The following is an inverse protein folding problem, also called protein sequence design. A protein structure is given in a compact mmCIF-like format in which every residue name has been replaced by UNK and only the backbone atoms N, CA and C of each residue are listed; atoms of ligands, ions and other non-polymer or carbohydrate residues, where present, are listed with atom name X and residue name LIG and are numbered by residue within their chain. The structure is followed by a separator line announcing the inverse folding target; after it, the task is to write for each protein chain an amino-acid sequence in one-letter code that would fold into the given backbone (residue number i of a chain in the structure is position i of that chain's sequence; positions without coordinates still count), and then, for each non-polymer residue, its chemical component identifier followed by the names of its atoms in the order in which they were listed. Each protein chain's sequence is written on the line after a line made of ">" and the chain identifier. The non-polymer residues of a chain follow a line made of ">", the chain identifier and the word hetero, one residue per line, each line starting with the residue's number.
data_IF_321798894248
#
_entry.id   IF_321798894248
#
_cell.length_a   1.000
_cell.length_b   1.000
_cell.length_c   1.000
_cell.angle_alpha   90.00
_cell.angle_beta   90.00
_cell.angle_gamma   90.00
#
_symmetry.space_group_name_H-M   'P 1'
#
loop_
_entity.id
_entity.type
_entity.pdbx_description
1 polymer ?
#
# COMPACT_ATOMS: atom_id res chain seq x y z
N UNK A 1 13.13 22.85 -16.40
CA UNK A 1 13.67 23.64 -14.58
C UNK A 1 14.72 22.86 -14.42
N UNK A 2 15.25 20.99 -15.04
CA UNK A 2 16.25 20.82 -14.71
C UNK A 2 17.81 21.04 -15.06
N UNK A 3 17.86 21.87 -16.42
CA UNK A 3 18.99 22.79 -16.39
C UNK A 3 19.41 23.76 -15.39
N UNK A 4 18.20 25.03 -15.50
CA UNK A 4 18.71 25.83 -14.49
C UNK A 4 18.75 25.49 -13.24
N UNK A 5 18.65 24.28 -12.78
CA UNK A 5 19.21 23.86 -11.32
C UNK A 5 20.38 23.58 -11.32
N UNK A 6 21.41 22.64 -12.99
CA UNK A 6 22.11 22.38 -12.63
C UNK A 6 23.43 23.56 -12.80
N UNK A 7 22.93 24.85 -13.48
CA UNK A 7 24.01 25.92 -13.81
C UNK A 7 24.03 26.57 -12.26
N UNK A 8 22.66 26.60 -11.62
CA UNK A 8 22.78 27.60 -9.96
C UNK A 8 23.98 27.07 -9.19
N UNK A 9 23.61 25.03 -9.18
CA UNK A 9 24.64 24.65 -8.20
C UNK A 9 25.70 24.67 -8.99
N UNK A 10 26.49 24.34 -9.91
CA UNK A 10 27.47 24.48 -10.42
C UNK A 10 28.59 26.23 -10.40
N UNK A 11 27.48 27.37 -10.15
CA UNK A 11 27.64 28.64 -9.62
C UNK A 11 28.41 28.41 -8.46
N UNK A 12 27.93 28.11 -7.16
CA UNK A 12 27.68 28.08 -6.04
C UNK A 12 28.80 26.93 -5.41
N UNK A 13 29.38 26.11 -6.48
CA UNK A 13 30.36 25.09 -6.11
C UNK A 13 31.50 25.92 -6.54
N UNK A 14 31.60 26.52 -8.01
CA UNK A 14 32.71 26.86 -8.42
C UNK A 14 33.46 28.43 -7.77
N UNK A 15 32.86 28.68 -6.80
CA UNK A 15 33.13 30.06 -6.18
C UNK A 15 34.61 29.35 -4.86
N UNK A 16 34.53 27.87 -4.31
CA UNK A 16 35.45 27.36 -3.13
C UNK A 16 36.44 26.26 -3.75
N UNK A 17 36.09 26.04 -5.09
CA UNK A 17 37.27 25.09 -6.06
C UNK A 17 37.60 24.82 -7.18
N UNK A 18 38.88 24.72 -6.83
CA UNK A 18 39.87 24.54 -8.26
C UNK A 18 39.07 23.92 -9.69
N UNK A 19 38.59 24.28 -10.84
CA UNK A 19 37.93 23.67 -11.56
C UNK A 19 38.37 22.27 -11.88
N UNK A 20 39.67 21.92 -11.80
CA UNK A 20 40.24 20.62 -12.13
C UNK A 20 39.96 19.49 -11.33
N UNK A 21 39.77 19.84 -9.80
CA UNK A 21 39.50 19.08 -8.53
C UNK A 21 37.57 18.62 -8.85
N UNK A 22 36.81 19.86 -9.41
CA UNK A 22 35.78 19.20 -9.45
C UNK A 22 35.02 18.40 -10.43
N UNK A 23 36.23 18.68 -11.82
CA UNK A 23 35.62 17.77 -12.79
C UNK A 23 36.36 16.02 -12.77
N UNK A 24 37.39 16.28 -11.69
CA UNK A 24 37.93 14.96 -11.80
C UNK A 24 37.06 13.94 -10.47
N UNK A 25 36.07 14.56 -9.55
CA UNK A 25 35.22 14.10 -9.08
C UNK A 25 33.80 13.91 -9.62
N UNK A 26 33.61 14.95 -10.45
CA UNK A 26 32.46 14.19 -11.24
C UNK A 26 32.66 13.48 -12.78
N UNK A 27 34.04 13.34 -12.92
CA UNK A 27 34.02 12.33 -13.93
C UNK A 27 33.79 10.74 -13.06
N UNK A 28 34.79 10.30 -12.11
CA UNK A 28 34.72 9.65 -11.24
C UNK A 28 33.16 8.94 -10.74
N UNK A 29 32.27 10.06 -10.40
CA UNK A 29 31.01 9.58 -9.98
C UNK A 29 30.07 9.39 -11.57
N UNK A 30 30.37 9.49 -12.31
CA UNK A 30 29.22 9.87 -13.46
C UNK A 30 28.89 8.61 -14.08
N UNK A 31 30.69 7.54 -13.86
CA UNK A 31 30.84 6.47 -14.53
C UNK A 31 29.97 5.03 -13.99
N UNK A 32 29.66 5.32 -12.69
CA UNK A 32 29.06 4.39 -11.68
C UNK A 32 27.17 4.51 -11.38
N UNK A 33 26.98 5.69 -12.16
CA UNK A 33 25.39 5.37 -12.35
C UNK A 33 24.79 6.33 -11.08
N UNK A 34 25.72 6.68 -9.66
CA UNK A 34 24.64 7.06 -8.94
C UNK A 34 25.51 8.61 -8.46
N UNK A 35 24.80 9.32 -8.56
CA UNK A 35 25.08 10.58 -8.37
C UNK A 35 25.11 10.88 -6.97
N UNK A 36 25.58 10.56 -5.74
CA UNK A 36 25.78 11.45 -4.11
C UNK A 36 25.77 12.90 -4.32
N UNK A 37 24.96 13.62 -4.40
CA UNK A 37 24.83 14.88 -4.14
C UNK A 37 24.86 15.14 -2.87
N UNK A 38 26.48 15.43 -2.35
CA UNK A 38 26.56 15.63 -0.74
C UNK A 38 26.11 17.08 -0.28
N UNK A 39 24.91 17.64 0.12
CA UNK A 39 25.24 18.83 0.60
C UNK A 39 25.86 19.26 1.98
N UNK A 40 26.60 19.97 1.98
CA UNK A 40 27.34 20.65 3.00
C UNK A 40 26.15 22.21 3.35
N UNK A 41 25.98 21.86 4.80
CA UNK A 41 24.98 23.12 5.51
C UNK A 41 26.42 23.69 6.58
N UNK A 42 27.15 24.69 6.28
CA UNK A 42 27.58 25.24 7.51
C UNK A 42 26.70 25.95 8.10
N UNK A 43 26.02 25.89 9.47
CA UNK A 43 25.66 26.86 10.23
C UNK A 43 26.27 25.95 11.34
N UNK A 44 27.39 26.96 12.00
CA UNK A 44 27.59 27.02 13.40
C UNK A 44 27.97 25.69 14.12
N UNK A 45 29.36 25.38 13.85
CA UNK A 45 30.64 23.80 14.62
C UNK A 45 29.88 22.73 14.28
N UNK A 46 28.39 22.26 13.80
CA UNK A 46 27.80 21.08 13.98
C UNK A 46 28.12 20.76 12.33
N UNK A 47 28.60 20.11 11.35
CA UNK A 47 29.01 19.20 10.54
C UNK A 47 27.36 18.11 10.42
N UNK A 48 26.06 18.71 9.83
CA UNK A 48 24.88 17.58 9.39
C UNK A 48 25.22 16.64 8.10
N UNK A 49 25.68 15.76 7.79
CA UNK A 49 25.83 14.89 6.55
C UNK A 49 24.17 14.53 6.36
N UNK A 50 23.86 15.13 5.30
CA UNK A 50 22.27 14.62 4.68
C UNK A 50 22.95 14.24 3.00
N UNK A 51 22.87 11.88 3.18
CA UNK A 51 23.13 11.52 1.77
C UNK A 51 21.63 11.77 1.51
N UNK A 52 21.49 12.40 0.16
CA UNK A 52 20.48 12.36 -0.58
C UNK A 52 20.52 11.20 -1.64
N UNK A 53 20.33 10.18 -1.89
CA UNK A 53 20.17 9.13 -2.54
C UNK A 53 19.48 9.60 -3.68
N UNK A 54 19.56 10.15 -5.11
CA UNK A 54 18.87 10.35 -6.37
C UNK A 54 18.81 8.81 -6.93
N UNK A 55 17.59 8.12 -6.61
CA UNK A 55 17.65 7.34 -7.71
C UNK A 55 17.69 7.78 -8.83
N UNK A 56 18.59 7.72 -10.24
CA UNK A 56 18.49 8.12 -11.32
C UNK A 56 17.59 7.27 -11.94
N UNK A 57 16.80 7.68 -13.39
CA UNK A 57 15.52 6.46 -14.22
C UNK A 57 17.27 5.49 -14.52
N UNK A 58 17.79 4.69 -13.75
CA UNK A 58 18.71 3.58 -14.29
C UNK A 58 18.30 3.09 -15.36
N UNK A 59 18.26 2.69 -16.58
CA UNK A 59 17.95 2.15 -17.54
C UNK A 59 17.83 0.85 -17.68
N UNK A 60 18.72 0.44 -17.05
CA UNK A 60 19.77 -0.89 -16.09
C UNK A 60 18.40 -1.52 -15.05
N UNK A 61 17.83 -0.80 -14.23
CA UNK A 61 17.14 -1.48 -13.27
C UNK A 61 15.81 -1.63 -13.62
N UNK A 62 15.12 -1.20 -14.70
CA UNK A 62 13.75 -1.08 -15.54
C UNK A 62 14.17 -2.45 -16.01
N UNK A 63 15.16 -2.94 -16.82
CA UNK A 63 15.02 -3.91 -17.84
C UNK A 63 14.98 -5.07 -16.95
N UNK A 64 15.10 -5.23 -15.91
CA UNK A 64 14.71 -6.82 -14.99
C UNK A 64 13.45 -6.78 -14.65
N UNK A 65 12.66 -5.60 -14.54
CA UNK A 65 11.12 -5.68 -13.80
C UNK A 65 10.54 -5.93 -15.07
N UNK A 66 9.64 -7.40 -15.20
CA UNK A 66 8.78 -7.94 -16.40
C UNK A 66 7.48 -6.99 -16.26
N UNK A 67 7.26 -6.99 -15.30
CA UNK A 67 5.65 -6.74 -15.14
C UNK A 67 5.95 -5.07 -13.85
N UNK A 68 5.57 -3.96 -14.73
CA UNK A 68 5.58 -2.63 -14.15
C UNK A 68 4.41 -2.09 -13.86
N UNK A 69 3.28 -2.29 -14.10
CA UNK A 69 1.92 -1.72 -13.44
C UNK A 69 1.60 -2.48 -12.34
N UNK A 70 1.30 -1.77 -11.39
CA UNK A 70 0.93 -1.80 -9.95
C UNK A 70 -0.46 -1.31 -9.78
N UNK A 71 -1.51 -2.42 -9.19
CA UNK A 71 -3.00 -2.42 -8.86
C UNK A 71 -2.93 -1.80 -7.51
N UNK A 72 -2.95 -0.73 -6.78
CA UNK A 72 -2.97 -0.40 -4.94
C UNK A 72 -4.66 -0.59 -5.07
N UNK A 73 -5.12 -1.18 -4.01
CA UNK A 73 -6.21 -1.58 -3.37
C UNK A 73 -5.97 -1.44 -1.94
N UNK A 74 -7.01 0.04 -1.20
CA UNK A 74 -7.21 0.22 -0.18
C UNK A 74 -7.84 -0.50 0.96
N UNK A 75 -7.47 -0.25 2.46
CA UNK A 75 -8.32 -0.77 3.45
C UNK A 75 -9.81 -0.33 3.62
N UNK A 76 -10.48 -0.43 4.60
CA UNK A 76 -11.75 -0.42 5.13
C UNK A 76 -11.64 1.37 5.47
N UNK A 77 -12.71 2.00 5.01
CA UNK A 77 -12.35 3.33 5.45
C UNK A 77 -11.88 4.09 4.24
N UNK A 78 -10.54 4.09 3.95
CA UNK A 78 -10.10 4.79 3.12
C UNK A 78 -10.22 4.68 1.35
N UNK A 79 -9.86 5.44 0.28
CA UNK A 79 -9.73 5.34 -0.72
C UNK A 79 -8.23 5.40 -1.48
N UNK A 80 -8.36 5.32 -2.94
CA UNK A 80 -7.23 5.73 -3.34
C UNK A 80 -6.34 6.85 -3.29
N UNK A 81 -6.85 8.06 -2.56
CA UNK A 81 -5.82 8.91 -2.18
C UNK A 81 -5.39 8.41 -0.90
N UNK A 82 -5.42 7.77 0.04
CA UNK A 82 -3.84 7.13 0.72
C UNK A 82 -2.62 6.74 0.06
N UNK A 83 -2.56 6.37 -1.52
CA UNK A 83 -1.46 5.68 -1.83
C UNK A 83 -0.89 6.71 -2.38
N UNK A 84 -0.84 8.26 -2.54
CA UNK A 84 -0.39 9.23 -3.49
C UNK A 84 0.87 9.09 -2.97
N UNK A 85 1.42 8.83 -1.83
CA UNK A 85 3.13 8.53 -1.75
C UNK A 85 3.84 8.09 -2.35
N UNK A 86 2.79 6.51 -2.19
CA UNK A 86 3.61 5.46 -2.58
C UNK A 86 3.38 5.20 -4.48
N UNK A 87 2.04 6.26 -4.92
CA UNK A 87 2.15 6.85 -6.48
C UNK A 87 3.34 7.58 -7.15
N UNK A 88 3.37 8.91 -6.39
CA UNK A 88 4.70 9.47 -6.40
C UNK A 88 5.97 8.57 -6.41
N UNK A 89 6.40 8.20 -5.42
CA UNK A 89 7.59 7.19 -5.77
C UNK A 89 7.71 5.91 -6.58
N UNK A 90 7.06 5.15 -7.27
CA UNK A 90 6.76 4.28 -7.88
C UNK A 90 6.93 5.08 -9.32
N UNK A 91 6.45 6.13 -9.49
CA UNK A 91 6.20 7.32 -10.61
C UNK A 91 7.56 7.37 -10.69
N UNK A 92 8.15 7.99 -9.76
CA UNK A 92 9.78 8.17 -10.19
C UNK A 92 10.51 7.55 -10.23
N UNK A 93 10.55 6.37 -10.38
CA UNK A 93 11.55 5.04 -11.22
C UNK A 93 11.08 4.49 -12.09
N UNK A 94 9.79 4.88 -12.83
CA UNK A 94 9.05 4.29 -13.94
C UNK A 94 8.75 3.77 -13.79
N UNK A 95 7.92 3.39 -12.73
CA UNK A 95 6.88 1.97 -12.79
C UNK A 95 5.18 2.83 -12.84
N UNK A 96 4.66 1.82 -13.10
CA UNK A 96 2.89 2.02 -13.45
C UNK A 96 2.02 2.12 -12.59
N UNK A 97 1.97 3.00 -11.52
CA UNK A 97 1.36 2.61 -10.30
C UNK A 97 -0.40 3.11 -10.51
N UNK A 98 -1.71 2.47 -10.43
CA UNK A 98 -2.61 2.75 -10.57
C UNK A 98 -3.77 2.34 -8.66
N UNK A 99 -3.69 3.54 -8.65
CA UNK A 99 -4.71 3.43 -7.32
C UNK A 99 -6.44 3.55 -7.50
N UNK A 100 -7.00 2.80 -7.29
CA UNK A 100 -8.62 2.33 -7.38
C UNK A 100 -9.34 2.58 -6.13
N UNK A 101 -10.64 3.34 -5.84
CA UNK A 101 -11.40 3.13 -5.55
C UNK A 101 -12.43 2.07 -5.24
N UNK A 102 -12.21 1.43 -4.23
CA UNK A 102 -13.59 0.34 -3.88
C UNK A 102 -14.96 1.02 -4.30
N UNK A 103 -15.86 0.27 -4.50
CA UNK A 103 -17.40 0.52 -4.35
C UNK A 103 -17.88 1.10 -3.19
N UNK A 104 -17.87 2.41 -3.64
CA UNK A 104 -18.79 3.06 -2.11
C UNK A 104 -17.65 3.40 -1.26
N UNK A 105 -16.55 3.39 -2.12
CA UNK A 105 -15.62 4.39 -1.19
C UNK A 105 -14.54 5.41 -2.14
N UNK A 106 -14.04 6.18 -1.18
CA UNK A 106 -13.14 7.43 -1.88
C UNK A 106 -13.91 8.46 -2.43
N UNK A 107 -13.68 8.84 -3.47
CA UNK A 107 -14.27 9.36 -4.84
C UNK A 107 -15.64 8.95 -5.53
N UNK A 108 -15.63 7.33 -5.63
CA UNK A 108 -16.89 6.60 -5.87
C UNK A 108 -18.29 7.19 -5.39
N UNK A 109 -19.27 7.23 -6.00
CA UNK A 109 -20.95 7.80 -5.24
C UNK A 109 -21.63 6.63 -5.57
N UNK A 110 -21.17 5.69 -5.12
CA UNK A 110 -22.36 4.90 -4.85
C UNK A 110 -22.67 4.69 -3.44
N UNK A 111 -23.94 4.56 -2.65
CA UNK A 111 -23.97 4.36 -1.54
C UNK A 111 -23.61 3.05 -0.79
N UNK A 112 -22.34 3.29 0.30
CA UNK A 112 -21.96 2.14 0.35
C UNK A 112 -22.48 1.23 1.14
N UNK A 113 -23.91 1.49 1.92
CA UNK A 113 -24.68 0.67 2.72
C UNK A 113 -25.14 -0.07 1.80
N UNK A 114 -25.89 0.07 0.35
CA UNK A 114 -26.08 -1.00 -0.70
C UNK A 114 -25.62 -1.79 -1.30
N UNK A 115 -23.43 -1.64 -0.58
CA UNK A 115 -22.31 -2.88 -1.21
C UNK A 115 -22.93 -4.03 0.13
N UNK A 116 -22.98 -5.48 -0.78
CA UNK A 116 -23.33 -6.37 0.43
C UNK A 116 -22.84 -7.68 0.07
N UNK A 117 -22.10 -7.86 -0.68
CA UNK A 117 -21.44 -8.98 -1.02
C UNK A 117 -19.60 -8.17 -2.02
N UNK A 118 -18.29 -9.20 -1.11
CA UNK A 118 -17.30 -9.10 -1.96
C UNK A 118 -17.04 -8.97 -3.17
N UNK A 119 -18.20 -9.26 -4.03
CA UNK A 119 -18.11 -9.29 -5.87
C UNK A 119 -18.26 -7.90 -5.93
N UNK A 120 -19.66 -7.04 -5.13
CA UNK A 120 -19.93 -5.82 -5.45
C UNK A 120 -19.04 -5.22 -5.10
N UNK A 121 -18.20 -5.18 -4.24
CA UNK A 121 -17.01 -4.40 -3.28
C UNK A 121 -15.76 -3.94 -4.07
N UNK A 122 -15.29 -5.09 -4.80
CA UNK A 122 -14.24 -5.24 -5.44
C UNK A 122 -14.31 -4.97 -6.73
N UNK A 123 -15.44 -4.98 -7.45
CA UNK A 123 -15.68 -4.83 -8.96
C UNK A 123 -15.35 -3.80 -10.00
N UNK A 124 -14.48 -2.11 -9.00
CA UNK A 124 -13.59 -1.40 -9.62
C UNK A 124 -12.43 -2.16 -10.06
N UNK A 125 -11.45 -3.28 -9.35
CA UNK A 125 -10.65 -3.69 -9.30
C UNK A 125 -10.84 -4.80 -10.46
N UNK A 126 -11.78 -5.76 -10.16
CA UNK A 126 -12.28 -6.55 -11.46
C UNK A 126 -12.35 -6.14 -12.89
N UNK A 127 -13.25 -4.62 -12.92
CA UNK A 127 -13.15 -4.14 -14.35
C UNK A 127 -12.52 -4.00 -14.68
N UNK A 128 -11.40 -3.18 -13.51
CA UNK A 128 -10.22 -2.91 -13.97
C UNK A 128 -9.23 -4.15 -14.86
N UNK A 129 -9.07 -5.65 -14.47
CA UNK A 129 -8.44 -6.50 -14.88
C UNK A 129 -8.99 -7.34 -16.28
N UNK A 130 -10.10 -7.10 -16.23
CA UNK A 130 -11.39 -7.27 -17.28
C UNK A 130 -10.68 -6.69 -18.86
N UNK A 131 -10.67 -5.09 -18.56
CA UNK A 131 -10.19 -4.18 -19.69
C UNK A 131 -8.66 -4.49 -20.12
N UNK A 132 -8.25 -4.98 -19.15
CA UNK A 132 -6.59 -5.27 -19.43
C UNK A 132 -6.25 -5.65 -20.90
N UNK A 133 -5.37 -5.87 -22.09
CA UNK A 133 -4.79 -6.38 -23.16
C UNK A 133 -4.53 -7.59 -22.24
N UNK A 134 -4.80 -9.03 -23.43
CA UNK A 134 -4.69 -10.38 -23.07
C UNK A 134 -3.59 -10.81 -22.63
N UNK A 135 -2.33 -10.07 -22.93
CA UNK A 135 -0.96 -10.40 -22.79
C UNK A 135 -0.68 -9.17 -21.50
N UNK A 136 -1.34 -8.34 -21.15
CA UNK A 136 -0.60 -7.70 -19.48
C UNK A 136 -1.54 -8.69 -18.64
N UNK A 137 -0.29 -8.66 -17.54
CA UNK A 137 -0.30 -8.65 -16.07
C UNK A 137 -0.27 -7.61 -15.40
N UNK A 138 -0.39 -7.42 -14.02
CA UNK A 138 -0.23 -6.62 -12.85
C UNK A 138 0.40 -7.22 -11.68
N UNK A 139 0.75 -6.46 -11.27
CA UNK A 139 1.46 -6.83 -9.70
C UNK A 139 0.24 -6.52 -8.79
N UNK A 140 -0.73 -6.81 -7.86
CA UNK A 140 -1.60 -6.17 -7.14
C UNK A 140 -0.97 -6.05 -5.32
N UNK A 141 -1.40 -4.77 -5.00
CA UNK A 141 -1.48 -4.35 -3.57
C UNK A 141 -2.07 -4.19 -3.08
N UNK A 142 -3.08 -5.45 -1.83
CA UNK A 142 -3.72 -5.26 -1.09
C UNK A 142 -3.37 -4.84 0.11
N UNK A 143 -4.22 -3.69 0.99
CA UNK A 143 -4.02 -2.97 2.16
C UNK A 143 -5.11 -3.67 2.95
N UNK A 144 -4.86 -4.21 4.56
CA UNK A 144 -5.89 -4.61 5.25
C UNK A 144 -7.15 -5.50 4.81
N UNK A 145 -8.65 -4.59 4.99
CA UNK A 145 -9.67 -5.64 4.12
C UNK A 145 -9.27 -5.59 2.95
N UNK A 146 -8.71 -4.78 1.52
CA UNK A 146 -8.07 -4.77 0.58
C UNK A 146 -7.42 -6.04 0.00
N UNK A 147 -7.11 -7.41 1.60
CA UNK A 147 -6.21 -8.24 1.00
C UNK A 147 -7.09 -9.54 0.99
N UNK A 148 -8.96 -9.23 1.05
CA UNK A 148 -9.82 -10.50 0.94
C UNK A 148 -9.49 -9.58 -0.65
N UNK A 149 -9.80 -8.33 -1.33
CA UNK A 149 -10.39 -8.24 -2.50
C UNK A 149 -9.42 -8.77 -3.54
N UNK A 150 -7.84 -8.58 -3.29
CA UNK A 150 -7.08 -9.37 -4.02
C UNK A 150 -7.31 -11.02 -3.97
N UNK A 151 -7.58 -11.52 -2.71
CA UNK A 151 -7.55 -12.72 -2.78
C UNK A 151 -8.97 -12.92 -3.34
N UNK A 152 -10.09 -12.44 -3.60
CA UNK A 152 -11.18 -12.63 -4.63
C UNK A 152 -10.60 -12.72 -6.16
N UNK A 153 -9.86 -11.51 -6.36
CA UNK A 153 -9.23 -11.31 -7.39
C UNK A 153 -8.06 -12.41 -8.05
N UNK A 154 -7.86 -12.79 -7.38
CA UNK A 154 -6.66 -14.42 -7.25
C UNK A 154 -8.12 -14.82 -7.79
N UNK A 155 -8.64 -15.52 -7.06
CA UNK A 155 -9.57 -16.72 -7.47
C UNK A 155 -10.15 -16.81 -8.80
N UNK A 156 -10.30 -15.69 -9.46
CA UNK A 156 -11.41 -15.51 -11.02
C UNK A 156 -10.28 -14.60 -11.81
N UNK A 157 -9.22 -13.99 -11.61
CA UNK A 157 -8.34 -13.39 -12.77
C UNK A 157 -7.46 -13.13 -12.69
N UNK A 158 -6.65 -14.85 -12.17
CA UNK A 158 -5.31 -14.99 -11.81
C UNK A 158 -4.08 -15.07 -12.99
N UNK A 159 -4.82 -15.22 -14.17
CA UNK A 159 -3.83 -15.19 -15.52
C UNK A 159 -3.52 -13.49 -15.60
N UNK A 160 -4.44 -12.66 -15.18
CA UNK A 160 -4.17 -10.98 -15.23
C UNK A 160 -2.95 -10.59 -14.25
N UNK A 161 -2.50 -11.66 -13.22
CA UNK A 161 -2.00 -11.43 -12.03
C UNK A 161 -0.98 -11.90 -12.09
N UNK A 162 0.40 -11.22 -12.22
CA UNK A 162 1.58 -11.89 -11.99
C UNK A 162 2.07 -12.15 -10.17
N UNK A 163 2.03 -11.15 -9.67
CA UNK A 163 1.97 -10.84 -8.01
C UNK A 163 1.16 -10.64 -6.85
N UNK A 164 1.14 -11.15 -6.16
CA UNK A 164 -0.31 -10.12 -5.06
C UNK A 164 0.40 -9.87 -3.95
N UNK A 165 0.73 -8.66 -3.45
CA UNK A 165 1.03 -8.22 -2.10
C UNK A 165 0.69 -7.99 -1.15
N UNK A 166 0.40 -8.62 0.01
CA UNK A 166 -0.39 -8.40 1.12
C UNK A 166 0.00 -7.34 2.12
N UNK A 167 -0.34 -6.36 2.20
CA UNK A 167 -0.01 -4.97 2.98
C UNK A 167 -0.49 -5.14 4.17
N UNK A 168 0.35 -5.78 5.37
CA UNK A 168 -0.67 -5.82 6.66
C UNK A 168 -2.23 -6.15 6.82
N UNK A 169 -2.36 -7.02 5.61
CA UNK A 169 -3.29 -7.61 5.47
C UNK A 169 -4.14 -9.08 5.40
N UNK A 170 -5.54 -9.09 5.54
CA UNK A 170 -6.79 -10.08 5.45
C UNK A 170 -5.95 -11.27 4.39
N UNK A 171 -4.87 -11.90 4.97
CA UNK A 171 -4.50 -13.22 3.79
C UNK A 171 -5.16 -14.34 3.75
N UNK A 172 -6.36 -14.24 3.39
CA UNK A 172 -7.10 -15.60 3.55
C UNK A 172 -6.97 -16.72 3.52
N UNK A 173 -8.02 -17.55 3.88
CA UNK A 173 -7.71 -19.03 3.82
C UNK A 173 -9.33 -19.68 3.27
N UNK A 174 -9.68 -20.72 2.52
CA UNK A 174 -10.80 -21.30 1.53
C UNK A 174 -12.03 -21.31 2.89
N UNK A 175 -13.21 -20.84 2.64
CA UNK A 175 -14.03 -20.31 3.63
C UNK A 175 -14.02 -19.92 4.78
N UNK A 176 -13.29 -18.94 4.99
CA UNK A 176 -12.63 -17.56 5.87
C UNK A 176 -13.71 -16.91 5.44
N UNK A 177 -14.39 -16.00 6.44
CA UNK A 177 -14.85 -14.51 6.50
C UNK A 177 -13.48 -13.43 6.70
N UNK A 178 -13.53 -12.23 5.92
CA UNK A 178 -12.41 -11.48 6.14
C UNK A 178 -12.75 -10.93 7.78
N UNK A 179 -13.91 -11.08 8.68
CA UNK A 179 -13.78 -10.56 9.62
C UNK A 179 -13.23 -11.32 10.78
N UNK A 180 -13.39 -12.87 10.00
CA UNK A 180 -12.75 -13.49 10.91
C UNK A 180 -11.35 -13.49 11.44
N UNK A 181 -10.50 -13.06 10.55
CA UNK A 181 -8.85 -12.47 10.95
C UNK A 181 -9.16 -11.39 11.76
N UNK A 182 -10.04 -10.57 12.45
CA UNK A 182 -9.87 -9.68 13.43
C UNK A 182 -10.21 -10.40 14.66
N UNK A 183 -11.22 -11.17 14.52
CA UNK A 183 -12.11 -11.86 15.52
C UNK A 183 -11.23 -11.95 16.75
N UNK A 184 -9.55 -12.10 17.03
CA UNK A 184 -9.34 -11.90 18.14
C UNK A 184 -9.41 -10.98 18.74
N UNK A 185 -9.57 -10.21 18.23
CA UNK A 185 -9.46 -8.51 18.45
C UNK A 185 -10.75 -7.76 18.52
N UNK A 186 -11.94 -8.10 17.91
CA UNK A 186 -13.07 -7.28 18.20
C UNK A 186 -14.25 -8.68 18.81
N UNK A 187 -13.83 -9.50 19.21
CA UNK A 187 -14.87 -10.81 19.37
C UNK A 187 -15.14 -11.34 18.25
N UNK A 188 -16.39 -12.62 18.86
CA UNK A 188 -16.91 -12.78 17.66
C UNK A 188 -17.65 -12.37 16.82
N UNK A 189 -18.15 -12.35 15.26
CA UNK A 189 -18.54 -11.67 14.44
C UNK A 189 -20.37 -11.79 14.82
N UNK A 190 -20.49 -12.83 15.41
CA UNK A 190 -22.17 -12.37 15.72
C UNK A 190 -22.05 -11.13 17.18
N UNK A 191 -21.16 -11.33 18.43
CA UNK A 191 -21.12 -10.79 18.91
C UNK A 191 -20.54 -9.41 18.50
N UNK A 192 -19.65 -8.86 17.53
CA UNK A 192 -19.51 -7.48 17.09
C UNK A 192 -21.20 -7.11 16.75
N UNK A 193 -21.37 -7.87 15.88
CA UNK A 193 -23.30 -7.36 14.87
C UNK A 193 -24.07 -7.29 16.06
N UNK A 194 -24.12 -7.80 17.26
CA UNK A 194 -24.80 -6.88 18.19
C UNK A 194 -24.73 -5.97 18.94
N UNK A 195 -23.58 -5.75 19.83
CA UNK A 195 -22.80 -5.19 20.30
C UNK A 195 -22.26 -4.01 20.25
N UNK A 196 -21.77 -3.87 18.76
CA UNK A 196 -20.90 -2.57 18.56
C UNK A 196 -21.35 -1.58 18.20
N UNK A 197 -21.13 -1.04 18.92
CA UNK A 197 -21.39 1.06 18.55
C UNK A 197 -20.97 1.71 17.36
N UNK A 198 -20.15 1.06 16.68
CA UNK A 198 -19.61 1.38 15.12
C UNK A 198 -19.85 0.99 14.04
N UNK A 199 -21.74 0.18 14.48
CA UNK A 199 -22.22 -0.14 13.13
C UNK A 199 -23.47 0.47 12.96
N UNK A 200 -23.16 1.08 11.40
CA UNK A 200 -24.44 1.85 10.66
C UNK A 200 -25.63 1.00 10.17
N UNK A 201 -26.91 1.61 10.86
CA UNK A 201 -28.28 0.86 10.56
C UNK A 201 -28.83 2.25 9.20
N UNK A 202 -28.38 2.01 7.98
CA UNK A 202 -29.12 3.05 7.03
C UNK A 202 -30.38 3.00 6.77
N UNK A 203 -31.22 1.45 7.35
CA UNK A 203 -32.69 0.81 7.02
C UNK A 203 -33.33 0.88 8.05
N UNK A 204 -32.29 1.24 9.15
CA UNK A 204 -33.27 1.60 10.64
C UNK A 204 -32.80 0.85 11.59
N UNK A 205 -32.57 0.84 13.03
CA UNK A 205 -32.30 0.13 13.92
C UNK A 205 -32.87 -1.37 13.74
N UNK A 206 -34.30 -1.43 13.54
CA UNK A 206 -34.58 -2.94 13.48
C UNK A 206 -34.02 -3.77 12.27
N UNK A 207 -33.00 -3.57 11.25
CA UNK A 207 -32.60 -3.68 10.35
C UNK A 207 -31.12 -4.14 10.78
N UNK A 208 -30.71 -5.12 9.67
CA UNK A 208 -29.22 -5.48 9.60
C UNK A 208 -28.56 -4.58 9.66
N UNK A 209 -27.76 -4.28 10.39
CA UNK A 209 -26.53 -3.01 10.13
C UNK A 209 -25.70 -3.34 8.34
N UNK A 210 -25.57 -1.98 7.89
CA UNK A 210 -25.07 -1.73 6.59
C UNK A 210 -23.72 -1.91 6.03
N UNK A 211 -23.13 -0.96 7.44
CA UNK A 211 -22.07 -0.52 7.37
C UNK A 211 -21.18 -0.33 8.65
N UNK A 212 -19.95 0.09 8.71
CA UNK A 212 -19.21 0.71 9.87
C UNK A 212 -18.07 1.59 9.75
N UNK A 213 -17.93 2.21 10.83
CA UNK A 213 -17.09 3.71 10.90
C UNK A 213 -16.78 3.38 12.36
N UNK A 214 -15.24 3.06 12.44
CA UNK A 214 -14.41 3.25 13.98
C UNK A 214 -14.43 5.07 14.36
N UNK A 215 -14.89 5.46 15.48
CA UNK A 215 -14.61 6.75 15.93
C UNK A 215 -13.03 7.21 16.15
N UNK A 216 -13.36 8.61 15.29
CA UNK A 216 -12.15 9.43 14.88
C UNK A 216 -11.06 8.90 15.49
N UNK A 217 -11.27 9.29 17.21
CA UNK A 217 -9.87 9.33 18.26
C UNK A 217 -9.49 7.87 18.42
N UNK A 218 -10.39 6.63 18.05
CA UNK A 218 -10.02 5.38 18.30
C UNK A 218 -9.64 4.92 16.76
N UNK A 219 -9.53 5.75 16.07
CA UNK A 219 -8.76 5.04 14.58
C UNK A 219 -7.14 5.99 14.83
N UNK A 220 -7.33 7.53 15.12
CA UNK A 220 -6.16 7.88 15.71
C UNK A 220 -5.01 7.29 16.44
N UNK A 221 -5.77 6.20 17.70
CA UNK A 221 -4.58 5.32 18.53
C UNK A 221 -3.91 3.54 17.72
N UNK A 222 -5.85 3.35 16.70
CA UNK A 222 -4.84 1.90 15.54
C UNK A 222 -4.37 1.98 14.40
N UNK A 223 -5.00 2.92 13.74
CA UNK A 223 -4.36 3.16 12.38
C UNK A 223 -3.60 4.05 12.35
N UNK A 224 -2.97 4.77 12.89
CA UNK A 224 -2.26 5.76 12.68
C UNK A 224 -1.23 6.33 13.66
N UNK A 225 -0.73 5.29 14.70
CA UNK A 225 -0.04 6.03 15.96
C UNK A 225 1.57 6.29 15.02
N UNK A 226 1.87 5.57 14.11
CA UNK A 226 2.85 6.24 13.75
C UNK A 226 3.30 7.27 12.53
N UNK A 227 2.29 7.43 11.91
CA UNK A 227 1.69 8.44 10.80
C UNK A 227 1.92 9.83 10.81
N UNK A 228 2.60 10.49 10.06
CA UNK A 228 2.47 12.16 10.25
C UNK A 228 1.85 13.03 10.60
N UNK A 229 1.36 13.94 11.00
CA UNK A 229 0.29 14.92 11.53
C UNK A 229 -0.82 15.43 10.18
N UNK A 230 0.22 15.49 9.43
CA UNK A 230 -0.23 16.10 8.06
C UNK A 230 -1.38 14.84 7.35
N UNK A 231 -0.58 13.37 7.56
CA UNK A 231 -1.39 12.23 7.07
C UNK A 231 -2.70 12.12 7.53
N UNK A 232 -2.41 12.09 8.70
CA UNK A 232 -3.64 11.65 9.75
C UNK A 232 -4.88 13.20 9.38
N UNK A 233 -4.45 14.11 9.42
CA UNK A 233 -4.99 15.09 9.15
C UNK A 233 -6.30 14.83 7.53
N UNK A 234 -5.41 14.53 6.82
CA UNK A 234 -5.84 13.84 5.40
C UNK A 234 -6.61 13.08 5.75
N UNK A 235 -6.39 12.02 6.22
CA UNK A 235 -6.67 10.89 6.48
C UNK A 235 -8.74 11.17 7.06
N UNK A 236 -8.56 12.07 8.51
CA UNK A 236 -9.72 12.02 8.98
C UNK A 236 -10.53 13.24 8.47
N UNK A 237 -10.59 13.91 7.16
CA UNK A 237 -11.07 14.47 6.25
C UNK A 237 -11.78 13.80 5.37
N UNK A 238 -10.61 12.59 4.82
CA UNK A 238 -11.61 11.80 3.90
C UNK A 238 -11.93 10.33 4.00
N UNK A 239 -11.72 9.73 4.54
CA UNK A 239 -12.58 8.61 5.31
C UNK A 239 -13.63 8.39 5.58
N UNK A 240 -14.53 7.46 4.76
CA UNK A 240 -15.92 7.07 4.65
C UNK A 240 -16.19 6.14 5.65
N UNK A 241 -17.44 5.71 5.98
CA UNK A 241 -17.78 4.24 6.34
C UNK A 241 -17.61 3.41 5.09
N UNK A 242 -17.52 1.85 5.94
CA UNK A 242 -17.24 0.84 4.92
C UNK A 242 -18.30 0.23 4.76
N UNK A 243 -18.79 -1.14 3.87
CA UNK A 243 -19.76 -2.07 3.81
C UNK A 243 -19.38 -2.55 4.57
N UNK A 244 -20.91 -3.07 4.88
CA UNK A 244 -20.77 -4.52 6.14
C UNK A 244 -20.72 -5.82 5.64
N UNK A 245 -21.57 -6.21 4.85
CA UNK A 245 -21.57 -7.34 3.61
C UNK A 245 -20.24 -7.79 3.29
N UNK A 246 -19.17 -7.15 2.68
CA UNK A 246 -18.34 -8.22 2.22
C UNK A 246 -17.28 -8.18 3.31
N UNK A 247 -17.30 -8.14 4.37
CA UNK A 247 -16.48 -8.74 5.23
C UNK A 247 -17.16 -9.57 5.85
N UNK A 248 -18.60 -9.80 5.78
CA UNK A 248 -19.16 -11.04 6.66
C UNK A 248 -19.26 -12.07 5.64
N UNK A 249 -19.11 -11.83 4.16
CA UNK A 249 -19.51 -13.11 3.53
C UNK A 249 -17.83 -13.99 3.31
N UNK A 250 -18.33 -15.01 3.15
CA UNK A 250 -17.31 -16.11 3.53
C UNK A 250 -16.58 -16.66 1.76
N UNK A 251 -15.11 -16.48 1.58
CA UNK A 251 -14.67 -16.37 0.59
C UNK A 251 -14.41 -17.59 -0.12
N UNK A 252 -14.72 -18.43 -1.00
CA UNK A 252 -14.03 -19.81 -1.95
C UNK A 252 -13.29 -19.46 -2.16
N UNK A 253 -11.89 -20.36 -2.00
CA UNK A 253 -10.45 -20.31 -2.98
C UNK A 253 -10.00 -21.26 -2.74
N UNK A 254 -9.69 -21.58 -4.26
CA UNK A 254 -9.31 -23.19 -4.45
C UNK A 254 -7.75 -23.09 -4.67
N UNK A 255 -7.29 -24.11 -4.61
CA UNK A 255 -5.95 -24.56 -4.71
C UNK A 255 -5.11 -24.50 -5.89
N UNK A 256 -6.06 -24.40 -6.78
CA UNK A 256 -5.15 -24.84 -8.36
C UNK A 256 -5.40 -23.09 -8.48
N UNK A 257 -6.18 -22.27 -8.53
CA UNK A 257 -6.14 -20.61 -8.33
C UNK A 257 -5.71 -20.03 -7.79
N UNK A 258 -6.00 -19.61 -6.38
CA UNK A 258 -5.28 -18.73 -5.51
C UNK A 258 -4.41 -19.62 -4.43
N UNK A 259 -4.17 -20.94 -4.08
CA UNK A 259 -3.22 -21.95 -4.14
C UNK A 259 -1.74 -21.63 -4.43
N UNK A 260 -2.00 -21.18 -6.39
CA UNK A 260 -1.12 -21.47 -7.20
C UNK A 260 -0.41 -19.95 -7.45
N UNK A 261 -0.62 -18.78 -6.49
CA UNK A 261 -0.92 -17.30 -6.81
C UNK A 261 0.45 -16.70 -6.34
N UNK A 262 1.21 -16.46 -6.78
CA UNK A 262 2.65 -15.87 -5.86
C UNK A 262 1.93 -14.74 -5.55
N UNK A 263 2.65 -14.99 -3.91
CA UNK A 263 2.23 -14.14 -2.97
C UNK A 263 2.79 -14.21 -1.82
N UNK A 264 3.27 -12.18 -1.67
CA UNK A 264 4.08 -11.73 -0.44
C UNK A 264 3.07 -10.96 0.22
N UNK A 265 4.15 -10.80 1.61
CA UNK A 265 3.43 -10.48 2.60
C UNK A 265 4.08 -9.37 3.37
N UNK A 266 3.82 -8.26 3.46
CA UNK A 266 4.05 -7.19 3.70
C UNK A 266 4.15 -6.94 5.21
N UNK A 267 4.32 -7.42 6.90
CA UNK A 267 4.03 -7.29 7.64
C UNK A 267 4.71 -5.87 8.38
N UNK A 268 3.97 -5.28 9.39
CA UNK A 268 4.43 -3.86 10.02
C UNK A 268 4.23 -4.57 11.46
N UNK A 269 5.44 -3.81 12.08
CA UNK A 269 6.01 -4.14 13.71
C UNK A 269 5.60 -3.01 14.57
N UNK A 270 4.68 -2.00 14.15
CA UNK A 270 4.22 -1.38 15.32
C UNK A 270 2.09 -1.18 14.99
N UNK A 271 2.04 -2.09 14.41
CA UNK A 271 0.39 -1.99 13.50
C UNK A 271 -0.35 -1.99 15.14
N UNK A 272 -1.30 -1.32 14.97
CA UNK A 272 -2.45 -1.69 16.44
C UNK A 272 -3.66 -2.41 15.73
N UNK A 273 -3.93 -2.07 14.63
CA UNK A 273 -4.99 -2.35 14.15
C UNK A 273 -5.02 -3.82 13.91
N UNK A 274 -3.72 -4.13 12.89
CA UNK A 274 -3.86 -5.64 12.69
C UNK A 274 -2.42 -6.10 13.26
N UNK A 275 -2.74 -6.71 14.57
CA UNK A 275 -1.44 -6.97 15.77
C UNK A 275 -0.12 -7.56 14.78
N UNK A 276 0.79 -7.66 14.87
CA UNK A 276 2.13 -8.37 14.45
C UNK A 276 1.70 -10.04 14.27
N UNK A 277 1.56 -9.86 15.90
CA UNK A 277 0.90 -11.76 16.30
C UNK A 277 -0.02 -12.53 15.23
N UNK A 278 -0.95 -11.03 15.23
CA UNK A 278 -2.24 -11.71 13.95
C UNK A 278 -1.69 -11.81 12.53
N UNK A 279 -1.04 -10.55 12.39
CA UNK A 279 -0.24 -10.88 10.89
C UNK A 279 0.50 -11.85 10.41
N UNK A 280 1.77 -12.51 11.78
CA UNK A 280 2.21 -13.79 11.66
C UNK A 280 1.61 -15.22 11.77
N UNK A 281 0.40 -14.69 12.49
CA UNK A 281 -0.75 -16.11 12.42
C UNK A 281 -1.22 -16.21 10.95
N UNK A 282 -1.21 -15.51 10.09
CA UNK A 282 -1.73 -15.43 9.04
C UNK A 282 -0.66 -15.79 8.00
N UNK A 283 0.32 -15.76 8.18
CA UNK A 283 1.53 -15.70 7.07
C UNK A 283 2.13 -17.63 7.40
N UNK A 284 1.59 -18.05 8.68
CA UNK A 284 2.33 -19.02 9.22
C UNK A 284 0.85 -20.32 8.78
N UNK A 285 -0.01 -19.81 8.49
CA UNK A 285 -1.81 -20.22 7.96
C UNK A 285 -1.65 -20.51 6.80
N UNK A 286 -1.14 -19.60 6.23
CA UNK A 286 -1.46 -19.45 4.48
C UNK A 286 0.13 -18.87 4.02
N UNK A 287 0.92 -19.78 3.72
CA UNK A 287 2.37 -19.63 3.80
C UNK A 287 2.75 -18.57 2.43
N UNK A 288 3.54 -17.16 2.04
CA UNK A 288 3.32 -16.62 1.42
C UNK A 288 4.68 -16.82 0.44
N UNK A 289 4.98 -16.71 -0.97
CA UNK A 289 6.60 -16.71 -1.28
C UNK A 289 7.69 -16.29 -0.68
N UNK A 290 7.09 -15.07 -0.16
CA UNK A 290 7.97 -13.87 0.66
C UNK A 290 7.56 -13.17 1.48
N UNK A 291 8.40 -12.79 2.81
CA UNK A 291 8.31 -11.81 3.77
C UNK A 291 8.99 -11.05 4.22
N UNK A 292 8.46 -9.56 4.05
CA UNK A 292 8.95 -8.92 4.54
C UNK A 292 8.04 -7.51 5.67
N UNK A 293 9.23 -7.16 6.62
CA UNK A 293 8.78 -6.45 7.78
C UNK A 293 9.48 -5.07 7.58
N UNK A 294 7.81 -4.08 8.21
CA UNK A 294 8.58 -2.54 8.16
C UNK A 294 8.77 -2.35 9.63
N UNK A 295 9.86 -2.07 10.24
CA UNK A 295 10.05 -1.96 11.92
C UNK A 295 9.74 0.10 11.47
N UNK A 296 9.18 -0.01 12.71
CA UNK A 296 8.41 1.43 12.97
C UNK A 296 7.50 2.24 12.38
N UNK A 297 6.70 0.81 11.62
CA UNK A 297 5.21 1.17 10.89
C UNK A 297 4.20 1.14 11.80
N UNK A 298 3.07 1.85 11.97
CA UNK A 298 1.36 1.40 12.09
C UNK A 298 1.21 1.16 11.07
N UNK A 299 -0.31 0.82 10.94
CA UNK A 299 -0.70 0.00 10.20
C UNK A 299 -1.47 0.61 8.71
N UNK A 300 -0.58 1.95 8.52
CA UNK A 300 -0.56 2.46 7.26
C UNK A 300 0.65 3.02 6.55
N UNK A 301 1.90 2.05 6.39
CA UNK A 301 3.22 1.92 6.15
C UNK A 301 3.29 3.53 4.68
N UNK A 302 2.23 3.82 4.12
CA UNK A 302 2.08 4.22 2.89
C UNK A 302 2.41 5.90 3.84
N UNK A 303 1.62 6.11 4.73
CA UNK A 303 2.10 7.25 5.19
C UNK A 303 3.34 7.39 6.32
N UNK A 304 3.36 6.06 7.60
CA UNK A 304 4.12 6.15 8.57
C UNK A 304 5.84 5.99 7.54
N UNK A 305 6.21 5.07 6.60
CA UNK A 305 7.41 4.50 6.18
C UNK A 305 7.53 4.49 4.51
N UNK A 306 6.53 5.59 3.93
CA UNK A 306 6.49 5.38 2.56
C UNK A 306 7.82 4.85 1.45
N UNK A 307 9.01 5.31 2.02
CA UNK A 307 10.08 4.89 1.32
C UNK A 307 10.69 3.63 1.92
N UNK A 308 10.62 3.28 3.15
CA UNK A 308 10.54 1.59 2.94
C UNK A 308 9.41 0.85 2.60
N UNK A 309 8.73 0.96 2.14
CA UNK A 309 7.38 0.32 1.64
C UNK A 309 7.86 0.53 0.23
N UNK A 310 8.31 1.64 -0.42
CA UNK A 310 8.82 1.84 -1.73
C UNK A 310 9.49 0.59 -2.20
N UNK A 311 10.81 0.69 -1.60
CA UNK A 311 12.08 0.02 -1.63
C UNK A 311 10.96 -1.11 -1.49
N UNK A 312 10.67 -1.69 -1.13
CA UNK A 312 10.09 -3.22 -0.73
C UNK A 312 9.27 -3.78 -2.05
N UNK A 313 8.01 -2.66 -2.20
CA UNK A 313 7.71 -3.19 -3.43
C UNK A 313 8.15 -3.23 -4.64
N UNK A 314 9.21 -2.36 -4.59
CA UNK A 314 10.74 -1.98 -5.94
C UNK A 314 11.02 -3.73 -5.89
N UNK A 315 11.46 -4.00 -4.76
CA UNK A 315 12.37 -5.82 -5.06
C UNK A 315 11.41 -6.85 -4.94
N UNK A 316 10.14 -6.64 -4.48
CA UNK A 316 9.54 -7.68 -5.25
C UNK A 316 9.26 -7.70 -6.43
N UNK A 317 8.86 -6.20 -6.96
CA UNK A 317 8.72 -6.29 -8.72
C UNK A 317 10.02 -7.02 -9.57
N UNK A 318 10.96 -7.18 -8.68
CA UNK A 318 12.45 -7.46 -9.35
C UNK A 318 12.61 -8.92 -9.13
N UNK A 319 11.83 -9.69 -8.39
CA UNK A 319 11.90 -11.31 -8.39
C UNK A 319 11.11 -11.47 -9.45
N UNK A 320 11.75 -12.46 -10.20
CA UNK A 320 11.75 -13.10 -11.40
C UNK A 320 10.11 -13.91 -11.95
#
# INVERSE_FOLDING_TARGET
>A
MCFYLKLFFLSIIGTFFSSSYLESIVKRYLSRGTIRVVTCFMFGLKFCWKSLTIYSKDPEFLVNIKTKKFVLIHGEGFGAWCWYKTVALLEEVGLQPVALDLTGSGIDLTDSNTVTTLAEYSKPLTDYLENLPEDEKVILVGHSIGGACISYALEHYLHKISKAIFLCATMMTDGQRPFDVFADQLGSAEQFMQESKFLIHANGKEKPPTGFMFEKEQMKGLYFNQSPTKDVALAMVSMRHSPIGPIMEKLCLSPDKYGTARRFYIQTLDDRALSPDVQEKLVRENPPEGVFKIKGSDHCPFFSKPQSLHKILVEIAQIP
#
